data_IF_913717279228
#
_entry.id   IF_913717279228
#
_cell.length_a   1.000
_cell.length_b   1.000
_cell.length_c   1.000
_cell.angle_alpha   90.00
_cell.angle_beta   90.00
_cell.angle_gamma   90.00
#
_symmetry.space_group_name_H-M   'P 1'
#
loop_
_entity.id
_entity.type
_entity.pdbx_description
1 polymer ?
#
# COMPACT_ATOMS: atom_id res chain seq x y z
N UNK A 1 -6.07 13.24 -5.72
CA UNK A 1 -6.19 13.38 -7.74
C UNK A 1 -7.64 12.29 -7.46
N UNK A 2 -8.95 12.37 -7.77
CA UNK A 2 -9.31 11.23 -8.01
C UNK A 2 -9.00 10.37 -9.53
N UNK A 3 -9.01 9.34 -9.68
CA UNK A 3 -9.07 8.56 -10.76
C UNK A 3 -8.33 7.13 -10.48
N UNK A 4 -7.90 6.37 -11.52
CA UNK A 4 -7.09 4.86 -11.89
C UNK A 4 -5.73 5.11 -11.26
N UNK A 5 -6.04 3.95 -10.57
CA UNK A 5 -4.39 3.51 -9.69
C UNK A 5 -3.96 1.92 -10.14
N UNK A 6 -2.92 1.95 -9.85
CA UNK A 6 -2.21 0.31 -10.06
C UNK A 6 -2.03 -0.11 -8.31
N UNK A 7 -2.10 -0.76 -7.56
CA UNK A 7 -1.27 -1.67 -6.39
C UNK A 7 0.05 -2.70 -6.56
N UNK A 8 0.68 -2.79 -6.37
CA UNK A 8 1.72 -4.29 -6.76
C UNK A 8 1.87 -4.91 -5.30
N UNK A 9 2.05 -5.73 -4.97
CA UNK A 9 2.30 -6.73 -3.98
C UNK A 9 3.84 -7.50 -5.14
N UNK A 10 5.12 -6.39 -4.62
CA UNK A 10 6.06 -6.85 -4.99
C UNK A 10 6.76 -7.36 -3.00
N UNK A 11 6.78 -8.43 -2.97
CA UNK A 11 7.07 -9.31 -1.45
C UNK A 11 8.32 -10.27 -1.59
N UNK A 12 9.78 -9.62 -2.09
CA UNK A 12 10.82 -10.59 -1.87
C UNK A 12 11.01 -11.39 -0.60
N UNK A 13 11.02 -12.39 -0.06
CA UNK A 13 11.42 -12.96 0.76
C UNK A 13 13.09 -12.81 1.15
N UNK A 14 13.32 -13.53 2.18
CA UNK A 14 14.97 -13.84 2.57
C UNK A 14 15.73 -14.86 1.82
N UNK A 15 15.05 -15.02 0.88
CA UNK A 15 16.07 -15.95 -0.54
C UNK A 15 16.14 -15.17 -1.48
N UNK A 16 15.34 -14.15 -1.90
CA UNK A 16 15.02 -13.31 -3.23
C UNK A 16 15.05 -12.05 -3.07
N UNK A 17 15.44 -11.07 -1.15
CA UNK A 17 15.63 -10.26 -1.55
C UNK A 17 17.00 -9.65 -2.06
N UNK A 18 17.92 -10.05 -2.39
CA UNK A 18 19.17 -9.56 -3.72
C UNK A 18 18.47 -9.48 -5.25
N UNK A 19 17.20 -10.00 -5.06
CA UNK A 19 16.98 -10.08 -6.66
C UNK A 19 16.51 -8.42 -6.61
N UNK A 20 16.06 -7.77 -5.77
CA UNK A 20 15.18 -6.70 -5.81
C UNK A 20 16.57 -5.65 -6.33
N UNK A 21 17.94 -5.96 -6.27
CA UNK A 21 18.40 -4.73 -7.54
C UNK A 21 18.50 -5.02 -9.20
N UNK A 22 17.87 -6.37 -9.38
CA UNK A 22 17.32 -6.38 -10.68
C UNK A 22 15.97 -5.89 -11.09
N UNK A 23 15.34 -4.83 -10.38
CA UNK A 23 14.34 -4.39 -10.80
C UNK A 23 14.27 -3.23 -11.70
N UNK A 24 13.56 -3.19 -12.78
CA UNK A 24 13.75 -2.45 -13.59
C UNK A 24 12.77 -1.05 -13.63
N UNK A 25 13.04 -0.16 -12.22
CA UNK A 25 12.08 1.11 -12.25
C UNK A 25 11.97 1.87 -13.76
N UNK A 26 12.29 2.16 -14.52
CA UNK A 26 12.16 2.74 -15.59
C UNK A 26 11.06 2.10 -16.46
N UNK A 27 11.18 0.79 -16.45
CA UNK A 27 10.04 0.02 -17.51
C UNK A 27 8.67 -0.21 -16.32
N UNK A 28 9.01 -0.42 -14.96
CA UNK A 28 7.98 0.07 -14.34
C UNK A 28 7.02 0.99 -13.93
N UNK A 29 7.78 2.35 -14.11
CA UNK A 29 7.23 4.11 -14.10
C UNK A 29 6.36 4.13 -15.44
N UNK A 30 7.65 3.21 -16.84
CA UNK A 30 6.71 3.36 -17.95
C UNK A 30 5.45 2.50 -18.02
N UNK A 31 5.55 1.45 -17.57
CA UNK A 31 3.90 1.06 -17.57
C UNK A 31 2.88 1.60 -16.99
N UNK A 32 3.45 1.94 -15.84
CA UNK A 32 1.94 2.92 -14.87
C UNK A 32 1.63 3.96 -15.89
N UNK A 33 2.82 4.70 -16.25
CA UNK A 33 2.17 6.13 -17.25
C UNK A 33 1.49 5.74 -18.40
N UNK A 34 2.18 4.59 -19.19
CA UNK A 34 1.07 3.79 -20.23
C UNK A 34 -0.30 3.50 -20.09
N UNK A 35 -0.33 2.73 -18.95
CA UNK A 35 -1.85 2.47 -18.42
C UNK A 35 -3.05 3.86 -17.68
N UNK A 36 -1.93 4.94 -17.91
CA UNK A 36 -2.68 6.47 -16.97
C UNK A 36 -2.88 6.17 -15.80
N UNK A 37 -2.09 5.59 -14.81
CA UNK A 37 -2.05 5.54 -13.34
C UNK A 37 -2.03 6.86 -13.15
N UNK A 38 -3.12 7.56 -12.24
CA UNK A 38 -2.75 8.68 -11.16
C UNK A 38 -2.20 7.91 -10.09
N UNK A 39 -2.23 7.00 -9.58
CA UNK A 39 -1.42 6.28 -8.09
C UNK A 39 -0.87 5.20 -8.12
N UNK A 40 0.02 4.62 -7.66
CA UNK A 40 0.64 3.31 -6.92
C UNK A 40 0.45 2.94 -5.44
N UNK A 41 0.08 2.58 -5.67
CA UNK A 41 0.09 1.48 -4.01
C UNK A 41 1.18 0.54 -3.95
N UNK A 42 2.20 0.83 -3.67
CA UNK A 42 3.95 -0.04 -3.48
C UNK A 42 3.59 -0.80 -1.69
N UNK A 43 4.01 -2.12 -1.98
CA UNK A 43 3.88 -3.07 -0.84
C UNK A 43 5.75 -2.50 -0.61
N UNK A 44 6.10 -2.00 0.67
CA UNK A 44 7.38 -1.96 1.71
C UNK A 44 7.69 -3.11 1.80
N UNK A 45 6.79 -3.86 2.46
CA UNK A 45 7.13 -5.04 3.11
C UNK A 45 5.68 -5.94 3.72
N UNK A 46 5.97 -7.07 4.23
CA UNK A 46 4.52 -7.82 4.36
C UNK A 46 5.12 -9.03 5.86
N UNK A 47 4.43 -9.61 6.15
CA UNK A 47 4.33 -10.19 7.64
C UNK A 47 5.59 -10.87 7.60
N UNK A 48 6.20 -11.25 6.43
CA UNK A 48 7.63 -12.02 6.56
C UNK A 48 8.77 -11.44 7.07
N UNK A 49 8.95 -9.92 7.67
CA UNK A 49 9.71 -8.93 7.90
C UNK A 49 10.76 -8.50 6.72
N UNK A 50 10.60 -8.67 5.71
CA UNK A 50 11.73 -8.20 4.43
C UNK A 50 10.69 -7.13 4.25
N UNK A 51 11.73 -6.21 3.91
CA UNK A 51 11.52 -4.72 3.13
C UNK A 51 12.22 -4.57 2.17
N UNK A 52 11.67 -3.61 1.18
CA UNK A 52 12.53 -3.27 0.11
C UNK A 52 12.92 -1.80 0.54
N UNK A 53 12.99 -1.62 1.37
CA UNK A 53 13.90 -0.01 2.15
C UNK A 53 14.63 -0.23 3.01
N UNK A 54 15.42 0.20 3.24
CA UNK A 54 16.36 0.02 4.54
C UNK A 54 15.42 1.37 5.65
N UNK A 55 15.96 0.66 7.21
CA UNK A 55 15.21 1.64 8.03
C UNK A 55 15.76 1.55 9.00
N UNK A 56 16.38 2.42 9.29
CA UNK A 56 17.15 2.75 10.74
C UNK A 56 17.13 2.84 12.15
N UNK A 57 15.55 3.24 11.84
CA UNK A 57 15.39 2.96 13.40
C UNK A 57 15.14 1.83 13.85
N UNK A 58 14.63 0.67 12.64
CA UNK A 58 14.40 -0.74 13.14
C UNK A 58 15.76 -1.64 13.21
N UNK A 59 16.60 -0.87 12.43
CA UNK A 59 18.19 -1.74 12.75
C UNK A 59 18.66 -1.12 14.16
N UNK A 60 18.41 0.11 14.65
CA UNK A 60 18.57 0.45 16.00
C UNK A 60 17.85 -0.39 17.06
N UNK A 61 16.67 -0.66 16.87
CA UNK A 61 15.42 -1.10 17.96
C UNK A 61 15.78 -2.69 18.04
N UNK A 62 16.07 -3.61 17.04
CA UNK A 62 16.10 -4.83 16.60
C UNK A 62 17.39 -4.67 15.52
N UNK A 63 18.52 -4.83 16.33
CA UNK A 63 20.22 -4.96 15.81
C UNK A 63 20.16 -6.41 14.71
N UNK A 64 19.55 -7.34 14.91
CA UNK A 64 19.18 -8.44 14.00
C UNK A 64 18.85 -8.45 13.01
N UNK A 65 17.87 -7.54 12.27
CA UNK A 65 17.01 -7.11 11.42
C UNK A 65 18.01 -6.82 10.02
N UNK A 66 19.31 -5.87 10.59
CA UNK A 66 20.26 -5.62 9.57
C UNK A 66 20.41 -7.03 8.35
N UNK A 67 20.45 -7.83 9.02
CA UNK A 67 20.80 -9.20 7.84
C UNK A 67 20.00 -9.17 6.98
N UNK A 68 18.52 -8.56 6.97
CA UNK A 68 17.44 -8.37 5.51
C UNK A 68 17.74 -6.94 5.01
N UNK A 69 18.64 -6.21 4.75
CA UNK A 69 18.91 -4.97 4.53
C UNK A 69 19.04 -5.41 2.49
N UNK A 70 17.86 -4.70 2.39
CA UNK A 70 17.75 -4.43 0.63
C UNK A 70 19.02 -3.73 -0.03
N UNK A 71 19.50 -4.64 -0.89
CA UNK A 71 20.59 -3.83 -1.74
C UNK A 71 20.48 -2.69 -2.53
N UNK A 72 19.15 -2.15 -2.57
CA UNK A 72 18.80 -0.35 -2.80
C UNK A 72 17.63 -0.16 -2.21
N UNK A 73 17.40 1.00 -2.43
CA UNK A 73 16.00 1.99 -1.58
C UNK A 73 14.83 1.90 -3.04
N UNK A 74 14.05 1.06 -3.13
CA UNK A 74 13.75 0.77 -4.30
C UNK A 74 12.24 1.28 -4.22
N UNK A 75 11.82 1.75 -3.14
CA UNK A 75 10.48 3.25 -3.05
C UNK A 75 11.46 4.49 -3.10
N UNK A 76 12.48 4.87 -2.76
CA UNK A 76 12.75 6.12 -3.29
C UNK A 76 13.05 6.41 -4.58
N UNK A 77 13.75 5.46 -5.36
CA UNK A 77 13.97 5.62 -6.85
C UNK A 77 12.46 5.07 -7.59
N UNK A 78 11.50 4.19 -7.23
CA UNK A 78 10.18 4.19 -7.64
C UNK A 78 9.79 5.71 -7.53
N UNK A 79 9.81 6.21 -6.60
CA UNK A 79 8.93 7.59 -5.56
C UNK A 79 9.44 8.64 -6.59
N UNK A 80 10.41 8.87 -7.10
CA UNK A 80 11.46 10.08 -8.26
C UNK A 80 10.99 9.85 -9.36
N UNK A 81 10.86 8.71 -10.09
CA UNK A 81 10.62 8.33 -11.29
C UNK A 81 8.95 8.78 -11.59
N UNK A 82 8.38 8.04 -10.61
CA UNK A 82 6.94 8.25 -10.81
C UNK A 82 6.65 9.88 -10.10
N UNK A 83 6.91 10.56 -9.15
CA UNK A 83 6.96 12.00 -9.55
C UNK A 83 7.51 12.67 -10.42
N UNK A 84 8.08 12.57 -11.30
CA UNK A 84 8.46 13.08 -12.61
C UNK A 84 7.48 12.32 -14.14
N UNK A 85 6.67 11.77 -13.83
CA UNK A 85 5.23 11.57 -14.40
C UNK A 85 3.84 12.02 -13.64
N UNK A 86 4.20 12.77 -12.52
CA UNK A 86 2.79 12.85 -11.78
C UNK A 86 1.95 12.08 -11.37
N UNK A 87 2.66 10.65 -11.02
CA UNK A 87 2.19 9.61 -10.21
C UNK A 87 2.41 9.91 -9.30
N UNK A 88 1.40 9.73 -8.17
CA UNK A 88 1.45 9.57 -6.56
C UNK A 88 2.17 8.15 -6.36
N UNK A 89 2.45 8.45 -5.20
CA UNK A 89 2.94 6.76 -4.33
C UNK A 89 2.71 7.06 -3.15
N UNK A 90 2.17 6.01 -2.75
CA UNK A 90 1.09 5.61 -1.32
C UNK A 90 2.35 4.13 -0.99
N UNK A 91 2.44 4.53 -0.28
CA UNK A 91 3.29 3.21 0.73
C UNK A 91 1.98 1.83 1.31
N UNK A 92 2.69 0.99 0.97
CA UNK A 92 1.64 -0.16 2.13
C UNK A 92 1.99 -0.86 2.71
N UNK A 93 2.35 -1.33 4.35
CA UNK A 93 2.40 -1.48 5.19
C UNK A 93 1.79 -2.97 6.00
N UNK A 94 1.61 -3.53 6.45
CA UNK A 94 0.80 -4.03 7.98
C UNK A 94 1.03 -3.39 8.68
N UNK A 95 -0.71 -3.18 9.50
CA UNK A 95 -0.40 -2.09 10.70
C UNK A 95 0.04 -2.75 11.82
N UNK A 96 0.33 -4.26 12.06
CA UNK A 96 1.21 -5.05 12.98
C UNK A 96 2.03 -6.10 12.10
N UNK A 97 3.47 -5.55 12.19
CA UNK A 97 4.17 -6.05 11.12
C UNK A 97 5.50 -5.89 12.17
N UNK A 98 6.17 -7.81 12.08
CA UNK A 98 6.21 -8.53 10.90
C UNK A 98 5.62 -9.84 11.17
N UNK A 99 4.46 -10.47 11.23
CA UNK A 99 3.86 -11.35 11.76
C UNK A 99 4.16 -12.73 12.13
N UNK A 100 4.90 -13.01 10.81
CA UNK A 100 5.33 -14.09 10.12
C UNK A 100 6.99 -14.41 10.98
N UNK A 101 7.53 -13.06 11.24
CA UNK A 101 8.65 -12.93 11.96
C UNK A 101 8.52 -12.67 13.49
N UNK A 102 8.70 -14.27 14.63
CA UNK A 102 8.26 -13.80 15.76
C UNK A 102 9.48 -13.48 16.67
N UNK A 103 10.53 -13.74 16.26
CA UNK A 103 12.38 -13.10 16.17
C UNK A 103 12.09 -11.34 16.57
N UNK A 104 11.70 -10.80 15.95
CA UNK A 104 11.42 -9.50 14.70
C UNK A 104 10.22 -8.98 16.15
N UNK A 105 8.85 -9.37 16.06
CA UNK A 105 7.89 -9.00 16.69
C UNK A 105 8.50 -8.74 18.16
N UNK A 106 9.00 -9.77 18.28
CA UNK A 106 9.21 -9.57 20.40
C UNK A 106 10.41 -8.78 20.45
N UNK A 107 11.20 -8.20 19.42
CA UNK A 107 12.23 -7.58 19.81
C UNK A 107 11.36 -6.25 19.58
N UNK A 108 10.43 -5.69 18.59
CA UNK A 108 9.09 -4.96 18.79
C UNK A 108 8.39 -4.59 19.64
N UNK A 109 8.44 -5.66 20.24
CA UNK A 109 7.43 -5.57 21.91
C UNK A 109 6.32 -6.35 21.58
N UNK A 110 5.89 -7.12 20.58
CA UNK A 110 4.54 -7.44 20.52
C UNK A 110 4.88 -9.16 20.46
N UNK A 111 4.20 -9.64 20.98
CA UNK A 111 4.12 -11.70 21.20
C UNK A 111 2.77 -12.10 20.68
N UNK A 112 1.28 -11.40 20.62
CA UNK A 112 0.54 -12.12 20.77
C UNK A 112 -0.65 -11.17 19.47
N UNK A 113 -1.13 -11.99 18.63
CA UNK A 113 -2.13 -11.33 17.43
C UNK A 113 -3.57 -11.04 18.34
N UNK A 114 -3.57 -12.31 19.20
CA UNK A 114 -5.30 -12.17 19.79
C UNK A 114 -5.41 -10.84 20.51
N UNK A 115 -4.59 -10.01 20.90
CA UNK A 115 -4.98 -9.32 21.63
C UNK A 115 -4.22 -7.85 20.96
N UNK A 116 -4.86 -6.37 21.18
CA UNK A 116 -4.75 -5.45 21.16
C UNK A 116 -3.21 -5.08 20.89
N UNK A 117 -2.72 -4.45 20.50
CA UNK A 117 -0.46 -4.06 20.51
C UNK A 117 -0.33 -3.61 21.35
N UNK A 118 0.00 -3.94 22.32
CA UNK A 118 1.19 -2.91 23.25
C UNK A 118 1.34 -2.19 23.19
N UNK A 119 1.56 -0.99 24.14
CA UNK A 119 1.83 0.17 24.19
C UNK A 119 3.26 0.78 23.71
N UNK A 120 4.32 -0.41 24.09
CA UNK A 120 5.55 -0.28 23.49
C UNK A 120 5.98 -0.61 22.21
N UNK A 121 4.90 -1.51 21.54
CA UNK A 121 4.91 -2.21 20.20
C UNK A 121 4.46 -0.82 19.63
N UNK A 122 3.43 0.17 19.85
CA UNK A 122 3.11 0.96 19.01
C UNK A 122 3.98 2.41 18.79
N UNK A 123 4.57 2.25 19.89
CA UNK A 123 5.74 3.25 20.26
C UNK A 123 6.69 2.68 19.00
N UNK A 124 7.93 1.66 19.44
CA UNK A 124 8.15 0.97 18.68
C UNK A 124 8.05 0.87 17.30
N UNK A 125 7.08 0.39 16.48
CA UNK A 125 6.57 0.16 15.43
C UNK A 125 6.38 1.79 14.98
N UNK A 126 5.46 2.60 15.35
CA UNK A 126 5.69 4.29 15.38
C UNK A 126 7.02 4.74 14.98
N UNK A 127 8.30 4.61 15.34
CA UNK A 127 9.46 4.78 15.45
C UNK A 127 9.88 4.63 13.82
N UNK A 128 9.55 3.23 13.30
CA UNK A 128 9.92 2.58 12.50
C UNK A 128 8.87 3.41 11.37
N UNK A 129 7.90 3.56 11.66
CA UNK A 129 7.05 4.37 10.04
C UNK A 129 7.26 5.84 10.10
N UNK A 130 7.93 6.39 11.04
CA UNK A 130 8.51 7.28 11.44
C UNK A 130 9.65 7.76 10.03
N UNK A 131 10.89 6.70 10.42
CA UNK A 131 11.83 6.68 9.65
C UNK A 131 11.79 6.28 8.33
N UNK A 132 10.88 5.72 7.82
CA UNK A 132 10.35 5.42 6.43
C UNK A 132 9.91 6.91 6.01
N UNK A 133 8.43 7.26 6.93
CA UNK A 133 7.82 9.08 6.67
C UNK A 133 9.05 9.81 6.14
N UNK A 134 9.79 9.98 6.80
CA UNK A 134 10.57 11.26 6.86
C UNK A 134 11.80 11.03 5.83
N UNK A 135 11.99 9.62 5.36
CA UNK A 135 13.17 9.19 4.18
C UNK A 135 12.62 9.53 3.21
N UNK A 136 11.00 9.44 3.04
CA UNK A 136 10.35 9.46 1.68
C UNK A 136 9.81 11.00 1.42
N UNK A 137 9.31 11.96 2.88
CA UNK A 137 9.08 13.35 2.91
C UNK A 137 7.84 13.40 1.82
N UNK A 138 7.95 14.24 0.44
CA UNK A 138 6.51 14.79 -0.14
C UNK A 138 6.67 13.61 -1.20
N UNK A 139 7.73 12.78 -1.49
CA UNK A 139 7.33 11.46 -2.80
C UNK A 139 6.69 10.52 -1.98
N UNK A 140 6.31 10.31 -0.78
CA UNK A 140 5.22 9.37 -0.41
C UNK A 140 3.68 10.22 0.23
N UNK A 141 3.33 10.23 -0.65
CA UNK A 141 1.23 10.92 -1.00
C UNK A 141 0.55 10.02 0.41
N UNK A 142 1.05 9.00 0.59
CA UNK A 142 0.22 8.13 1.44
C UNK A 142 0.73 6.83 1.83
N UNK A 143 0.04 6.48 3.03
CA UNK A 143 0.12 5.00 3.44
C UNK A 143 -1.17 4.33 3.65
N UNK A 144 -0.80 3.27 3.00
CA UNK A 144 -2.04 2.17 3.09
C UNK A 144 -1.72 1.05 4.56
N UNK A 145 -2.25 1.13 5.66
CA UNK A 145 -2.33 -0.03 6.75
C UNK A 145 -3.26 -1.12 6.79
N UNK A 146 -2.20 -2.24 6.39
CA UNK A 146 -3.06 -3.56 6.48
C UNK A 146 -3.38 -3.93 7.92
N UNK A 147 -4.55 -5.04 7.93
CA UNK A 147 -4.53 -5.48 9.50
C UNK A 147 -5.01 -5.40 10.35
N UNK A 148 -5.57 -4.02 10.20
CA UNK A 148 -6.16 -3.23 11.36
C UNK A 148 -6.98 -3.63 12.22
N UNK A 149 -7.36 -4.49 12.35
CA UNK A 149 -7.45 -5.93 13.54
C UNK A 149 -7.58 -5.48 14.93
N UNK A 150 -8.27 -5.97 15.52
CA UNK A 150 -8.33 -6.15 17.36
C UNK A 150 -7.57 -4.55 18.06
N UNK A 151 -7.25 -3.54 17.61
CA UNK A 151 -6.98 -1.88 17.55
C UNK A 151 -7.94 -0.78 19.03
N UNK A 152 -8.83 -1.71 19.44
CA UNK A 152 -10.07 -1.01 20.47
C UNK A 152 -9.14 -0.74 21.38
N UNK A 153 -7.83 -1.48 22.19
CA UNK A 153 -7.09 -1.15 22.80
C UNK A 153 -6.09 -0.32 22.71
N UNK A 154 -5.96 0.16 21.67
CA UNK A 154 -5.06 1.48 21.65
C UNK A 154 -5.81 2.50 22.23
N UNK A 155 -4.69 3.29 23.36
CA UNK A 155 -4.95 4.45 23.59
C UNK A 155 -5.12 5.60 22.56
N UNK A 156 -5.54 7.09 22.81
CA UNK A 156 -5.66 8.13 22.12
C UNK A 156 -4.15 8.18 22.09
N UNK A 157 -3.26 8.48 22.97
CA UNK A 157 -1.85 8.72 23.18
C UNK A 157 -1.13 7.97 21.68
N UNK A 158 -1.63 6.24 21.99
CA UNK A 158 -0.90 5.41 20.99
C UNK A 158 -1.42 6.17 19.32
N UNK A 159 -2.64 6.03 19.10
CA UNK A 159 -3.04 6.20 18.02
C UNK A 159 -2.13 8.22 17.46
N UNK A 160 -2.00 9.01 18.75
CA UNK A 160 -1.22 10.16 18.33
C UNK A 160 -0.27 10.02 17.86
N UNK A 161 0.45 9.31 18.38
CA UNK A 161 2.23 8.57 18.13
C UNK A 161 2.35 8.27 16.49
N UNK A 162 0.85 7.15 16.21
CA UNK A 162 1.23 6.13 15.13
C UNK A 162 0.67 7.25 14.33
N UNK A 163 0.09 8.11 13.77
CA UNK A 163 -0.82 8.82 13.22
C UNK A 163 0.44 10.48 13.13
N UNK A 164 1.66 10.74 14.23
CA UNK A 164 2.29 11.75 13.73
C UNK A 164 3.51 11.12 12.57
N UNK A 165 3.77 9.68 13.30
CA UNK A 165 4.70 9.05 13.12
C UNK A 165 4.70 8.88 11.29
N UNK A 166 3.53 8.83 10.54
CA UNK A 166 2.69 8.70 9.57
C UNK A 166 2.56 9.84 8.63
N UNK A 167 2.45 10.94 9.17
CA UNK A 167 2.41 12.13 8.39
C UNK A 167 4.01 13.25 8.62
N UNK A 168 5.02 12.34 9.47
CA UNK A 168 6.07 12.71 9.42
C UNK A 168 6.90 13.39 7.92
N UNK A 169 7.71 14.35 7.90
CA UNK A 169 8.06 14.58 6.59
C UNK A 169 7.00 15.10 5.68
N UNK A 170 5.60 14.82 5.84
CA UNK A 170 4.63 15.36 4.92
C UNK A 170 2.82 15.22 5.18
N UNK A 171 2.66 16.42 5.61
CA UNK A 171 1.54 16.33 6.92
C UNK A 171 0.64 16.30 6.07
N UNK A 172 -0.07 16.50 4.58
CA UNK A 172 -0.82 16.14 3.72
C UNK A 172 -1.15 14.70 3.14
N UNK A 173 -0.79 13.61 3.75
CA UNK A 173 -1.16 12.26 3.48
C UNK A 173 -1.96 11.68 3.57
N UNK A 174 -2.74 11.21 2.74
CA UNK A 174 -3.35 10.36 2.81
C UNK A 174 -3.26 8.70 3.30
N UNK A 175 -4.16 8.33 4.43
CA UNK A 175 -3.70 7.28 5.64
C UNK A 175 -5.17 6.65 5.33
N UNK A 176 -5.09 5.09 4.59
CA UNK A 176 -6.07 4.49 4.91
C UNK A 176 -5.39 2.96 5.92
N UNK A 177 -6.50 3.03 6.67
CA UNK A 177 -6.34 1.93 7.96
C UNK A 177 -7.39 0.84 7.26
N UNK A 178 -7.40 -0.60 6.81
CA UNK A 178 -8.22 -1.75 6.32
C UNK A 178 -7.98 -2.87 7.71
N UNK A 179 -9.61 -2.71 7.78
CA UNK A 179 -9.95 -3.63 8.92
C UNK A 179 -10.28 -4.47 8.10
N UNK A 180 -10.15 -4.77 6.96
CA UNK A 180 -10.68 -6.07 6.18
C UNK A 180 -11.64 -5.97 5.02
N UNK A 181 -12.00 -6.91 4.76
CA UNK A 181 -13.10 -6.85 3.51
C UNK A 181 -14.32 -6.66 4.19
N UNK A 182 -15.25 -5.83 2.75
CA UNK A 182 -16.83 -5.46 3.06
C UNK A 182 -17.26 -4.12 3.21
N UNK A 183 -18.09 -3.62 2.43
CA UNK A 183 -18.69 -2.30 2.18
C UNK A 183 -18.85 -1.46 3.81
N UNK A 184 -19.51 -2.82 4.78
CA UNK A 184 -19.79 -1.63 6.55
C UNK A 184 -18.57 -1.51 6.69
N UNK A 185 -17.94 -1.99 6.55
CA UNK A 185 -16.04 -1.68 7.63
C UNK A 185 -15.63 -0.27 7.08
N UNK A 186 -15.86 0.03 5.65
CA UNK A 186 -14.97 1.26 4.54
C UNK A 186 -15.87 2.24 5.18
N UNK A 187 -16.97 2.54 5.58
CA UNK A 187 -17.60 3.84 5.91
C UNK A 187 -16.89 4.00 6.96
N UNK A 188 -16.75 3.15 8.24
CA UNK A 188 -15.88 3.51 9.52
C UNK A 188 -14.68 4.04 9.81
N UNK A 189 -13.99 4.73 10.18
CA UNK A 189 -12.74 5.23 10.10
C UNK A 189 -12.24 4.20 11.47
N UNK A 190 -11.36 3.46 11.17
CA UNK A 190 -10.62 2.53 12.11
C UNK A 190 -8.94 3.13 12.83
N UNK A 191 -8.78 4.24 12.18
CA UNK A 191 -8.13 5.27 13.27
C UNK A 191 -8.36 6.47 13.35
N UNK A 192 -8.41 7.55 14.03
CA UNK A 192 -8.79 8.76 14.21
C UNK A 192 -8.15 10.06 13.07
N UNK A 193 -6.92 9.27 13.07
CA UNK A 193 -6.01 10.01 11.58
C UNK A 193 -6.59 9.89 10.34
N UNK A 194 -7.29 8.55 10.05
CA UNK A 194 -7.42 8.37 8.87
C UNK A 194 -8.36 9.54 7.98
N UNK A 195 -8.00 9.29 6.77
CA UNK A 195 -9.25 10.13 5.43
C UNK A 195 -9.17 9.75 4.02
N UNK A 196 -7.97 8.25 3.93
CA UNK A 196 -8.89 7.79 3.24
C UNK A 196 -9.58 6.14 3.28
N UNK A 197 -10.47 5.97 2.27
CA UNK A 197 -11.64 4.11 2.79
C UNK A 197 -9.84 3.37 2.14
N UNK A 198 -9.75 2.13 2.85
CA UNK A 198 -8.93 1.17 2.59
C UNK A 198 -10.01 0.62 1.49
N UNK A 199 -10.97 0.39 1.19
CA UNK A 199 -12.01 0.15 -0.19
C UNK A 199 -11.99 -1.25 -0.67
N UNK A 200 -11.22 -2.29 0.01
CA UNK A 200 -10.49 -3.60 -0.01
C UNK A 200 -12.21 -4.50 -0.45
N UNK A 201 -12.22 -5.11 -1.90
CA UNK A 201 -13.28 -5.72 -2.65
C UNK A 201 -12.64 -7.17 -3.17
N UNK A 202 -12.84 -8.39 -2.57
CA UNK A 202 -12.71 -9.50 -3.94
C UNK A 202 -13.85 -9.00 -4.93
N UNK A 203 -14.39 -9.02 -4.83
CA UNK A 203 -15.29 -8.49 -5.95
C UNK A 203 -16.08 -6.93 -6.02
N UNK A 204 -15.90 -5.94 -6.74
CA UNK A 204 -16.30 -4.83 -6.74
C UNK A 204 -17.72 -4.64 -6.84
N UNK A 205 -18.73 -3.64 -6.05
CA UNK A 205 -20.15 -3.92 -6.81
C UNK A 205 -20.36 -2.86 -8.04
N UNK A 206 -21.24 -3.47 -8.41
CA UNK A 206 -21.63 -3.10 -9.99
C UNK A 206 -21.63 -1.89 -9.66
N UNK A 207 -22.37 -0.76 -8.95
CA UNK A 207 -22.36 0.53 -8.70
C UNK A 207 -21.59 1.12 -7.68
N UNK A 208 -21.00 1.81 -8.10
CA UNK A 208 -20.33 2.63 -6.75
C UNK A 208 -20.91 3.70 -5.66
N UNK A 209 -21.45 3.45 -4.62
CA UNK A 209 -22.02 4.19 -4.00
C UNK A 209 -21.09 4.65 -2.88
N UNK A 210 -20.84 6.05 -2.44
CA UNK A 210 -20.07 6.54 -1.80
C UNK A 210 -20.76 6.68 -0.80
N UNK A 211 -20.35 6.20 0.73
CA UNK A 211 -21.04 6.35 1.71
C UNK A 211 -21.03 7.52 2.73
N UNK A 212 -22.06 7.90 3.58
CA UNK A 212 -21.71 9.82 3.32
C UNK A 212 -20.61 9.75 4.64
N UNK A 213 -19.43 9.94 4.17
CA UNK A 213 -18.49 9.96 5.04
C UNK A 213 -17.03 11.23 4.34
N UNK A 214 -16.27 11.52 5.24
CA UNK A 214 -15.35 13.17 5.26
C UNK A 214 -14.15 11.85 5.13
N UNK A 215 -13.94 10.75 4.47
CA UNK A 215 -13.19 9.79 4.07
C UNK A 215 -13.11 10.09 2.12
N UNK A 216 -12.09 10.43 1.95
CA UNK A 216 -11.74 10.16 0.04
C UNK A 216 -12.17 8.56 -0.06
N UNK A 217 -13.19 8.76 -0.87
CA UNK A 217 -14.00 6.91 -1.43
C UNK A 217 -12.68 6.43 -2.46
N UNK A 218 -12.63 5.07 -1.84
CA UNK A 218 -11.50 4.26 -2.54
C UNK A 218 -12.05 2.62 -2.87
N UNK A 219 -11.82 2.57 -3.82
CA UNK A 219 -11.98 0.60 -4.40
C UNK A 219 -10.74 -0.08 -4.85
N UNK A 220 -10.26 -0.68 -4.11
CA UNK A 220 -8.97 -1.77 -4.38
C UNK A 220 -9.86 -2.75 -4.03
N UNK A 221 -9.19 -3.70 -5.49
CA UNK A 221 -9.27 -4.81 -6.31
C UNK A 221 -8.79 -5.50 -6.68
N UNK A 222 -8.25 -6.99 -6.62
CA UNK A 222 -7.26 -7.76 -7.70
C UNK A 222 -7.63 -8.02 -9.23
N UNK A 223 -6.95 -7.66 -10.40
CA UNK A 223 -6.73 -8.06 -11.69
C UNK A 223 -7.40 -9.51 -11.73
N UNK A 224 -6.64 -10.42 -11.24
CA UNK A 224 -6.89 -11.45 -10.91
C UNK A 224 -7.58 -12.20 -9.70
N UNK A 225 -7.69 -13.69 -10.00
CA UNK A 225 -8.15 -13.99 -9.11
C UNK A 225 -7.75 -14.12 -7.65
N UNK A 226 -6.39 -14.00 -7.31
CA UNK A 226 -5.78 -13.87 -6.37
C UNK A 226 -5.06 -12.43 -6.20
N UNK A 227 -4.67 -11.75 -5.23
CA UNK A 227 -3.88 -10.55 -4.90
C UNK A 227 -2.79 -11.01 -5.50
N UNK A 228 -1.54 -10.19 -5.79
CA UNK A 228 -0.46 -10.23 -6.53
C UNK A 228 -0.25 -11.23 -7.22
N UNK A 229 -0.94 -12.37 -7.72
CA UNK A 229 -0.63 -13.74 -7.96
C UNK A 229 -0.93 -13.38 -9.57
N UNK A 230 0.19 -13.72 -10.92
CA UNK A 230 0.27 -14.13 -12.36
C UNK A 230 -1.09 -15.61 -12.30
N UNK A 231 -2.23 -14.42 -13.10
CA UNK A 231 -3.04 -15.25 -13.48
C UNK A 231 -3.71 -14.30 -14.32
N UNK A 232 -4.92 -15.10 -15.59
CA UNK A 232 -6.33 -14.17 -16.10
C UNK A 232 -6.56 -13.41 -15.44
N UNK A 233 -7.10 -12.36 -16.14
CA UNK A 233 -7.70 -10.92 -15.81
C UNK A 233 -9.05 -11.63 -15.68
N UNK A 234 -9.76 -10.97 -14.29
CA UNK A 234 -11.26 -11.21 -14.40
C UNK A 234 -12.23 -10.47 -14.80
N UNK A 235 -11.51 -9.60 -15.10
CA UNK A 235 -12.59 -8.18 -15.84
C UNK A 235 -12.60 -7.63 -17.33
N UNK A 236 -13.41 -7.67 -17.80
CA UNK A 236 -13.17 -7.18 -19.48
C UNK A 236 -13.13 -5.19 -19.14
N UNK A 237 -12.41 -5.06 -20.35
CA UNK A 237 -12.33 -3.59 -20.57
C UNK A 237 -13.10 -2.67 -20.18
N UNK A 238 -14.42 -3.29 -20.65
CA UNK A 238 -15.70 -2.62 -20.48
C UNK A 238 -15.90 -2.38 -18.94
N UNK A 239 -15.73 -3.05 -17.91
CA UNK A 239 -16.11 -3.24 -16.75
C UNK A 239 -15.43 -2.36 -15.72
N UNK A 240 -14.19 -2.41 -16.04
CA UNK A 240 -12.70 -1.63 -15.56
C UNK A 240 -13.03 0.22 -16.09
N UNK A 241 -13.27 0.22 -17.23
CA UNK A 241 -13.85 1.72 -17.83
C UNK A 241 -14.80 2.38 -17.12
N UNK A 242 -16.39 1.46 -17.20
CA UNK A 242 -17.24 1.68 -16.20
C UNK A 242 -17.08 1.91 -14.92
N UNK A 243 -15.96 1.49 -13.80
CA UNK A 243 -15.55 1.50 -12.20
C UNK A 243 -14.50 2.75 -12.13
N UNK A 244 -13.86 2.79 -13.37
CA UNK A 244 -13.03 4.32 -13.78
C UNK A 244 -13.85 5.21 -13.76
N UNK A 245 -15.21 5.20 -14.14
CA UNK A 245 -15.75 6.56 -14.81
C UNK A 245 -16.38 6.67 -13.82
N UNK A 246 -16.88 5.45 -12.94
CA UNK A 246 -17.99 5.79 -11.49
C UNK A 246 -17.15 6.59 -10.21
N UNK A 247 -15.86 5.69 -10.63
CA UNK A 247 -14.59 6.53 -9.23
C UNK A 247 -14.30 7.69 -9.56
N UNK A 248 -14.24 8.39 -10.94
CA UNK A 248 -13.96 9.80 -10.92
C UNK A 248 -15.68 10.58 -11.00
N UNK A 249 -16.70 10.13 -10.96
CA UNK A 249 -17.66 10.95 -10.74
C UNK A 249 -18.04 11.20 -9.34
N UNK A 250 -17.47 10.17 -8.19
CA UNK A 250 -17.41 10.24 -6.88
C UNK A 250 -16.19 10.82 -6.61
N UNK A 251 -15.38 11.76 -7.20
CA UNK A 251 -14.09 12.03 -7.18
C UNK A 251 -13.28 10.90 -5.89
N UNK A 252 -13.57 10.10 -5.81
CA UNK A 252 -12.34 9.10 -5.51
C UNK A 252 -11.57 8.17 -6.33
N UNK A 253 -10.81 6.86 -5.68
CA UNK A 253 -9.88 6.35 -6.38
C UNK A 253 -10.41 4.76 -7.24
N UNK A 254 -10.14 4.40 -7.85
CA UNK A 254 -10.33 3.22 -8.16
C UNK A 254 -8.91 2.16 -8.35
N UNK A 255 -8.32 1.62 -7.75
CA UNK A 255 -6.84 0.70 -7.77
C UNK A 255 -7.02 -0.66 -7.95
N UNK A 256 -6.27 -1.11 -9.22
CA UNK A 256 -6.21 -2.87 -9.44
C UNK A 256 -5.15 -3.15 -8.63
N UNK A 257 -5.14 -3.87 -8.17
CA UNK A 257 -3.94 -5.02 -7.87
C UNK A 257 -3.43 -5.75 -9.27
N UNK A 258 -2.17 -5.55 -9.33
CA UNK A 258 -1.64 -6.03 -10.71
C UNK A 258 -0.62 -6.41 -10.75
N UNK A 259 -0.02 -8.06 -10.74
CA UNK A 259 0.89 -9.06 -10.60
C UNK A 259 2.19 -8.14 -11.57
N UNK A 260 3.92 -8.56 -10.66
CA UNK A 260 4.27 -8.07 -11.89
C UNK A 260 5.22 -9.48 -12.00
N UNK A 261 6.46 -9.39 -12.82
CA UNK A 261 7.18 -10.34 -12.91
C UNK A 261 8.62 -10.26 -11.89
N UNK A 262 9.09 -11.00 -11.59
CA UNK A 262 10.61 -10.62 -10.95
C UNK A 262 11.35 -9.76 -10.62
N UNK A 263 11.22 -9.56 -11.81
CA UNK A 263 12.23 -8.18 -12.42
C UNK A 263 10.96 -6.35 -12.35
N UNK A 264 10.10 -7.05 -12.31
CA UNK A 264 9.43 -5.56 -11.24
C UNK A 264 8.51 -5.09 -12.89
N UNK A 265 8.50 -6.04 -14.30
CA UNK A 265 7.78 -5.33 -15.15
C UNK A 265 6.07 -6.11 -15.11
N UNK A 266 5.25 -5.35 -15.65
CA UNK A 266 3.75 -5.67 -15.27
C UNK A 266 3.72 -6.75 -16.91
N UNK A 267 2.84 -7.84 -16.87
CA UNK A 267 2.21 -8.15 -17.90
C UNK A 267 1.80 -7.91 -19.11
N UNK A 268 2.35 -8.05 -20.13
CA UNK A 268 1.82 -7.42 -21.34
C UNK A 268 0.79 -7.26 -21.69
N UNK A 269 0.02 -8.65 -21.63
CA UNK A 269 -1.67 -8.79 -21.90
C UNK A 269 -2.69 -8.01 -20.24
N UNK A 270 -2.12 -7.70 -19.59
CA UNK A 270 -3.02 -6.92 -18.33
C UNK A 270 -2.56 -5.53 -18.48
N UNK A 271 -1.26 -5.11 -18.74
CA UNK A 271 -0.83 -3.60 -18.94
C UNK A 271 -2.25 -3.59 -20.67
N UNK A 272 -2.07 -3.99 -22.00
CA UNK A 272 -3.03 -3.91 -22.40
C UNK A 272 -4.26 -4.10 -22.78
N UNK A 273 -4.96 -4.73 -21.41
CA UNK A 273 -6.54 -4.72 -21.12
C UNK A 273 -6.85 -3.58 -20.62
N UNK A 274 -5.71 -3.07 -19.51
CA UNK A 274 -5.78 -1.54 -18.57
C UNK A 274 -5.56 -0.30 -19.21
N UNK A 275 -4.65 -0.49 -20.70
CA UNK A 275 -4.30 0.65 -21.62
C UNK A 275 -5.91 0.82 -22.65
N UNK A 276 -6.85 -0.36 -22.74
CA UNK A 276 -7.99 -0.21 -23.53
C UNK A 276 -9.33 0.26 -22.76
N UNK A 277 -9.12 -0.20 -21.14
CA UNK A 277 -9.94 0.83 -20.49
C UNK A 277 -9.76 2.12 -20.33
N UNK A 278 -8.35 2.54 -20.16
CA UNK A 278 -7.96 4.09 -19.72
C UNK A 278 -8.43 4.69 -21.42
N UNK A 279 -8.56 4.17 -22.32
CA UNK A 279 -8.44 5.08 -23.58
C UNK A 279 -9.61 6.12 -23.45
N UNK A 280 -9.16 7.76 -23.92
CA UNK A 280 -10.07 8.40 -24.37
C UNK A 280 -10.75 7.68 -24.86
N UNK A 281 -12.29 7.94 -24.87
CA UNK A 281 -13.18 7.86 -26.61
C UNK A 281 -12.77 8.87 -26.95
N UNK A 282 -12.54 8.73 -28.58
CA UNK A 282 -12.48 10.23 -29.48
C UNK A 282 -13.37 11.01 -29.59
#
# INVERSE_FOLDING_TARGET
MPGFGVMVHYLPDKQSIAQVKNFDVEAFASGLAQMRASHLILTLGQNNGQYISPNSALEVLCPGAARNRPPRDLPLEIGEALRARGIALILYLPFRAPQADPALMKCLGDVSEQEPPPARFIAAWSSVIRDWSERYGPLAKGWWFDGTYNTQGISAAGWETLCDAARSGAANRWLAFNAGEGQARFSLKSAPCQNLMAGEYMQPPAHFAPPPSELVFHVLTPLTPSWGREAAPRFTAQQLRDWIGEARVARGLFTLDMPLDNNGRFLPAHVALVKSATARKP
#
